data_IF_120197592619
#
_entry.id   IF_120197592619
#
_cell.length_a   1.000
_cell.length_b   1.000
_cell.length_c   1.000
_cell.angle_alpha   90.00
_cell.angle_beta   90.00
_cell.angle_gamma   90.00
#
_symmetry.space_group_name_H-M   'P 1'
#
loop_
_entity.id
_entity.type
_entity.pdbx_description
1 polymer ?
#
# COMPACT_ATOMS: atom_id res chain seq x y z
N UNK A 1 -26.46 -59.42 -45.49
CA UNK A 1 -25.37 -59.80 -45.62
C UNK A 1 -24.19 -58.68 -45.16
N UNK A 2 -24.05 -58.42 -44.01
CA UNK A 2 -23.52 -57.29 -43.70
C UNK A 2 -21.86 -57.29 -44.11
N UNK A 3 -21.39 -56.08 -44.65
CA UNK A 3 -19.67 -55.65 -44.42
C UNK A 3 -19.56 -54.16 -44.20
N UNK A 4 -19.34 -53.77 -42.67
CA UNK A 4 -19.08 -52.68 -42.02
C UNK A 4 -18.02 -52.25 -42.57
N UNK A 5 -17.54 -51.05 -42.71
CA UNK A 5 -15.97 -50.25 -42.98
C UNK A 5 -16.14 -49.57 -42.11
N UNK A 6 -15.25 -49.53 -41.29
CA UNK A 6 -14.48 -48.66 -39.91
C UNK A 6 -14.11 -48.11 -40.01
N UNK A 7 -13.92 -46.62 -39.96
CA UNK A 7 -13.27 -45.25 -40.12
C UNK A 7 -12.43 -45.12 -39.00
N UNK A 8 -11.38 -45.46 -38.70
CA UNK A 8 -10.48 -45.40 -37.36
C UNK A 8 -10.21 -43.56 -37.76
N UNK A 9 -10.34 -42.27 -37.11
CA UNK A 9 -10.21 -40.98 -36.53
C UNK A 9 -9.47 -41.28 -35.42
N UNK A 10 -8.27 -41.06 -35.66
CA UNK A 10 -7.29 -40.92 -35.12
C UNK A 10 -6.96 -38.85 -34.70
N UNK A 11 -7.52 -38.47 -33.66
CA UNK A 11 -7.31 -37.55 -32.83
C UNK A 11 -6.01 -37.20 -32.41
N UNK A 12 -5.02 -37.07 -32.66
CA UNK A 12 -3.71 -36.08 -32.58
C UNK A 12 -4.06 -34.93 -31.34
N UNK A 13 -4.19 -35.43 -30.28
CA UNK A 13 -4.01 -34.53 -29.14
C UNK A 13 -2.57 -34.08 -28.99
N UNK A 14 -2.70 -32.80 -29.37
CA UNK A 14 -1.77 -32.40 -29.14
C UNK A 14 -1.53 -31.34 -28.10
N UNK A 15 -1.07 -32.03 -27.20
CA UNK A 15 -0.93 -31.22 -25.99
C UNK A 15 0.13 -30.11 -26.11
N UNK A 16 -0.42 -29.18 -26.31
CA UNK A 16 0.09 -27.48 -25.91
C UNK A 16 1.01 -27.73 -24.89
N UNK A 17 2.15 -28.05 -24.95
CA UNK A 17 3.49 -27.79 -24.19
C UNK A 17 3.36 -26.30 -24.56
N UNK A 18 3.23 -25.41 -23.78
CA UNK A 18 3.23 -24.04 -23.48
C UNK A 18 4.97 -23.88 -22.70
N UNK A 19 5.58 -23.66 -23.47
CA UNK A 19 7.04 -23.47 -23.08
C UNK A 19 6.88 -22.34 -21.56
N UNK A 20 6.87 -23.50 -20.51
CA UNK A 20 7.22 -22.56 -19.00
C UNK A 20 8.27 -21.25 -19.39
N UNK A 21 7.80 -20.41 -19.72
CA UNK A 21 8.88 -19.12 -19.16
C UNK A 21 9.19 -19.48 -17.89
N UNK A 22 10.56 -19.65 -18.12
CA UNK A 22 11.14 -19.53 -16.41
C UNK A 22 11.47 -18.24 -16.61
N UNK A 23 10.39 -17.48 -15.55
CA UNK A 23 10.21 -16.22 -14.69
C UNK A 23 11.47 -15.62 -14.94
N UNK A 24 12.49 -14.87 -15.71
CA UNK A 24 13.73 -14.20 -15.24
C UNK A 24 13.71 -13.32 -13.74
N UNK A 25 14.48 -13.66 -12.80
CA UNK A 25 14.39 -13.61 -11.73
C UNK A 25 16.13 -13.10 -11.54
N UNK A 26 16.07 -11.77 -11.11
CA UNK A 26 17.40 -11.03 -10.10
C UNK A 26 17.21 -11.59 -8.75
N UNK A 27 18.60 -11.54 -7.96
CA UNK A 27 18.60 -11.37 -6.64
C UNK A 27 19.13 -9.89 -6.50
N UNK A 28 18.96 -9.07 -5.05
CA UNK A 28 18.91 -7.82 -5.08
C UNK A 28 19.45 -8.09 -3.35
N UNK A 29 21.22 -8.39 -3.02
CA UNK A 29 20.75 -8.10 -1.66
C UNK A 29 21.94 -6.31 -1.38
N UNK A 30 21.84 -5.34 -2.33
CA UNK A 30 22.31 -4.38 -1.66
C UNK A 30 21.49 -3.28 -1.86
N UNK A 31 21.87 -2.10 -2.27
CA UNK A 31 20.49 -1.05 -2.72
C UNK A 31 20.15 -0.62 -4.04
N UNK A 32 20.36 -1.48 -4.34
CA UNK A 32 19.77 -1.62 -6.20
C UNK A 32 18.69 -1.83 -6.26
N UNK A 33 17.94 -0.89 -7.16
CA UNK A 33 16.05 -1.24 -7.43
C UNK A 33 16.32 -2.07 -8.96
N UNK A 34 15.64 -3.08 -9.04
CA UNK A 34 14.60 -3.69 -10.15
C UNK A 34 13.28 -3.24 -10.27
N UNK A 35 13.27 -3.47 -11.92
CA UNK A 35 12.28 -2.88 -12.24
C UNK A 35 11.62 -4.28 -12.93
N UNK A 36 10.04 -4.46 -13.10
CA UNK A 36 9.75 -5.54 -14.11
C UNK A 36 9.71 -4.94 -15.34
N UNK A 37 9.83 -6.06 -16.61
CA UNK A 37 10.17 -5.62 -17.97
C UNK A 37 9.12 -4.71 -18.28
N UNK A 38 7.82 -4.62 -18.05
CA UNK A 38 6.61 -3.53 -18.58
C UNK A 38 6.97 -2.12 -18.18
N UNK A 39 8.07 -2.12 -16.72
CA UNK A 39 8.24 -1.06 -16.12
C UNK A 39 7.07 -0.48 -15.51
N UNK A 40 6.12 -1.60 -15.32
CA UNK A 40 5.00 -1.08 -14.11
C UNK A 40 5.27 -1.36 -12.43
N UNK A 41 6.34 -2.32 -12.52
CA UNK A 41 6.72 -2.42 -10.56
C UNK A 41 8.20 -1.90 -10.96
N UNK A 42 8.49 -0.86 -9.72
CA UNK A 42 10.13 -1.00 -8.87
C UNK A 42 10.30 -1.43 -7.37
N UNK A 43 10.84 -2.88 -7.68
CA UNK A 43 11.25 -3.55 -6.35
C UNK A 43 12.40 -2.37 -5.56
N UNK A 44 11.95 -1.92 -4.41
CA UNK A 44 13.06 -1.18 -3.70
C UNK A 44 13.61 -2.12 -2.43
N UNK A 45 14.99 -2.29 -2.12
CA UNK A 45 15.41 -3.27 -1.04
C UNK A 45 15.10 -2.13 0.19
N UNK A 46 15.41 -1.04 0.46
CA UNK A 46 15.39 0.22 1.33
C UNK A 46 15.90 -0.18 2.36
N UNK A 47 16.80 -0.62 2.52
CA UNK A 47 17.96 -1.44 3.66
C UNK A 47 18.24 0.19 4.41
N UNK A 48 17.84 0.45 5.35
CA UNK A 48 17.52 1.63 6.23
C UNK A 48 18.79 1.75 7.39
N UNK A 49 19.08 0.42 8.14
CA UNK A 49 20.11 0.38 9.39
C UNK A 49 21.54 0.72 8.68
N UNK A 50 22.04 1.36 9.17
CA UNK A 50 23.91 1.61 9.61
C UNK A 50 24.23 0.23 10.54
N UNK A 51 23.63 -0.01 11.49
CA UNK A 51 24.12 -0.98 12.82
C UNK A 51 24.91 -2.44 11.84
N UNK A 52 24.85 -2.41 11.04
CA UNK A 52 24.93 -3.78 10.34
C UNK A 52 24.93 -4.65 11.02
N UNK A 53 23.48 -4.91 12.10
CA UNK A 53 23.11 -5.79 12.83
C UNK A 53 22.82 -7.05 11.97
N UNK A 54 22.71 -7.27 10.85
CA UNK A 54 21.88 -7.81 9.86
C UNK A 54 22.18 -8.08 8.38
N UNK A 55 21.24 -8.92 7.66
CA UNK A 55 21.24 -8.88 6.00
C UNK A 55 19.77 -8.69 5.35
N UNK A 56 19.51 -8.42 4.24
CA UNK A 56 18.34 -8.86 3.75
C UNK A 56 18.85 -8.91 2.12
N UNK A 57 18.20 -9.88 1.30
CA UNK A 57 18.41 -10.46 0.34
C UNK A 57 16.88 -10.72 -0.85
N UNK A 58 16.24 -10.38 -1.96
CA UNK A 58 15.42 -10.09 -2.33
C UNK A 58 14.96 -10.99 -4.02
N UNK A 59 14.74 -11.72 -4.13
CA UNK A 59 14.40 -12.89 -5.35
C UNK A 59 13.18 -12.11 -6.12
N UNK A 60 13.67 -11.65 -7.04
CA UNK A 60 12.57 -10.52 -7.66
C UNK A 60 12.16 -10.95 -9.03
N UNK A 61 10.81 -10.92 -9.46
CA UNK A 61 10.89 -11.62 -10.77
C UNK A 61 10.72 -10.27 -11.70
N UNK A 62 11.74 -10.30 -12.83
CA UNK A 62 11.03 -9.38 -13.30
C UNK A 62 10.47 -9.43 -14.91
N UNK A 63 9.45 -10.82 -14.80
CA UNK A 63 8.34 -10.64 -15.52
C UNK A 63 7.18 -10.24 -14.66
N UNK A 64 5.73 -9.92 -15.64
CA UNK A 64 4.59 -9.49 -14.61
C UNK A 64 3.25 -10.08 -16.11
N UNK A 65 2.68 -10.31 -15.36
CA UNK A 65 1.79 -11.10 -16.02
C UNK A 65 0.12 -10.30 -15.99
N UNK A 66 -0.29 -10.00 -16.97
CA UNK A 66 -1.67 -8.92 -16.85
C UNK A 66 -3.13 -9.74 -16.54
N UNK A 67 -3.42 -9.95 -15.25
CA UNK A 67 -4.01 -10.40 -14.14
C UNK A 67 -5.59 -9.43 -14.31
N UNK A 68 -5.72 -8.86 -15.38
CA UNK A 68 -7.56 -8.35 -15.32
C UNK A 68 -7.93 -7.19 -14.97
N UNK A 69 -8.43 -7.12 -14.21
CA UNK A 69 -8.93 -5.69 -13.25
C UNK A 69 -8.16 -5.39 -12.43
N UNK A 70 -7.13 -5.39 -12.27
CA UNK A 70 -5.72 -4.75 -11.58
C UNK A 70 -4.27 -5.18 -12.01
N UNK A 71 -4.16 -4.95 -13.58
CA UNK A 71 -3.57 -5.21 -14.17
C UNK A 71 -2.44 -6.25 -14.25
N UNK A 72 -0.85 -5.87 -14.30
CA UNK A 72 0.10 -6.54 -14.15
C UNK A 72 0.12 -6.95 -13.23
N UNK A 73 0.53 -8.31 -12.58
CA UNK A 73 0.93 -8.81 -11.34
C UNK A 73 2.54 -9.54 -11.53
N UNK A 74 2.66 -9.26 -10.23
CA UNK A 74 4.48 -9.50 -10.07
C UNK A 74 4.44 -10.66 -8.94
N UNK A 75 5.36 -11.39 -8.36
CA UNK A 75 5.96 -11.80 -7.26
C UNK A 75 7.57 -12.02 -7.02
N UNK A 76 7.81 -11.94 -5.69
CA UNK A 76 9.01 -11.98 -5.08
C UNK A 76 9.36 -12.78 -3.76
N UNK A 77 10.11 -13.16 -3.10
CA UNK A 77 10.71 -13.62 -1.84
C UNK A 77 12.30 -12.32 -1.62
N UNK A 78 11.45 -11.57 -0.21
CA UNK A 78 12.32 -11.44 0.18
C UNK A 78 12.90 -11.87 1.71
N UNK A 79 14.15 -12.22 1.79
CA UNK A 79 14.81 -12.72 3.33
C UNK A 79 15.15 -11.89 3.91
N UNK A 80 15.16 -11.83 5.35
CA UNK A 80 16.14 -10.57 5.89
C UNK A 80 16.38 -11.37 7.68
N UNK A 81 17.34 -10.74 7.93
CA UNK A 81 17.87 -11.32 9.45
C UNK A 81 18.40 -10.35 10.31
N UNK A 82 17.56 -9.49 10.83
CA UNK A 82 17.96 -8.24 12.00
C UNK A 82 17.79 -8.60 13.26
N UNK A 83 19.24 -9.09 13.72
CA UNK A 83 19.35 -9.26 15.16
C UNK A 83 19.46 -8.28 15.93
N UNK A 84 19.19 -7.62 16.96
CA UNK A 84 19.51 -6.63 18.10
C UNK A 84 19.83 -7.04 19.34
N UNK A 85 20.58 -6.80 19.95
CA UNK A 85 20.52 -7.39 21.77
C UNK A 85 19.89 -6.60 22.24
N UNK A 86 19.09 -5.40 21.58
CA UNK A 86 18.12 -4.50 22.47
C UNK A 86 17.20 -4.20 20.82
N UNK A 87 16.49 -4.78 20.33
CA UNK A 87 15.28 -4.54 19.64
C UNK A 87 14.55 -3.13 19.58
N UNK A 88 14.75 -2.40 18.88
CA UNK A 88 14.68 -1.08 18.58
C UNK A 88 13.30 -1.16 17.76
N UNK A 89 12.12 -1.01 18.71
CA UNK A 89 10.96 -1.25 17.88
C UNK A 89 10.43 0.09 17.51
N UNK A 90 11.49 0.99 17.65
CA UNK A 90 11.02 2.93 17.28
C UNK A 90 11.35 3.00 15.48
N UNK A 91 12.95 2.11 15.18
CA UNK A 91 13.23 2.32 13.76
C UNK A 91 13.28 1.11 12.99
N UNK A 92 12.53 1.09 11.59
CA UNK A 92 12.67 0.29 10.81
C UNK A 92 14.57 -0.43 10.47
N UNK A 93 14.75 -1.64 10.14
CA UNK A 93 16.19 -1.83 9.50
C UNK A 93 15.97 -1.72 8.03
N UNK A 94 14.80 -2.28 7.47
CA UNK A 94 14.57 -2.14 6.43
C UNK A 94 12.83 -1.89 5.73
N UNK A 95 12.23 -1.54 4.80
CA UNK A 95 11.43 -1.16 3.89
C UNK A 95 11.52 -1.83 2.39
N UNK A 96 11.80 -3.03 2.62
CA UNK A 96 11.93 -4.01 1.05
C UNK A 96 9.86 -3.79 0.96
N UNK A 97 9.76 -2.97 -0.81
CA UNK A 97 8.79 -2.51 -1.10
C UNK A 97 8.83 -2.38 -2.68
N UNK A 98 7.69 -2.64 -3.15
CA UNK A 98 7.29 -2.28 -4.66
C UNK A 98 6.49 -1.05 -4.54
N UNK A 99 6.41 -0.25 -5.78
CA UNK A 99 6.06 0.78 -5.77
C UNK A 99 5.50 1.21 -7.21
N UNK A 100 4.38 1.45 -7.53
CA UNK A 100 3.61 1.31 -8.68
C UNK A 100 3.99 2.32 -9.32
N UNK A 101 4.46 2.13 -10.60
CA UNK A 101 4.48 3.00 -11.54
C UNK A 101 3.46 3.39 -12.84
N UNK A 102 2.64 4.54 -12.66
CA UNK A 102 1.63 4.27 -13.96
C UNK A 102 1.56 5.97 -14.62
N UNK A 103 2.24 6.38 -15.07
CA UNK A 103 2.26 7.54 -15.64
C UNK A 103 1.43 7.96 -16.84
N UNK A 104 0.58 7.84 -16.97
CA UNK A 104 -0.68 7.52 -17.59
C UNK A 104 -1.83 8.08 -16.88
N UNK A 105 -1.38 7.60 -15.30
CA UNK A 105 -2.62 8.58 -14.72
C UNK A 105 -1.81 8.93 -13.27
N UNK A 106 -1.08 8.77 -12.82
CA UNK A 106 -0.37 9.41 -11.69
C UNK A 106 0.46 10.80 -12.20
N UNK A 107 0.61 11.79 -11.57
CA UNK A 107 -0.26 12.03 -10.49
C UNK A 107 -1.68 12.59 -10.76
N UNK A 108 -2.57 12.01 -10.08
CA UNK A 108 -4.32 12.41 -10.39
C UNK A 108 -4.70 13.05 -8.83
N UNK A 109 -5.77 13.78 -8.72
CA UNK A 109 -6.27 14.16 -8.14
C UNK A 109 -6.97 13.02 -7.17
N UNK A 110 -7.11 13.23 -5.52
CA UNK A 110 -8.00 11.88 -4.89
C UNK A 110 -9.19 11.97 -4.99
N UNK A 111 -10.29 13.07 -5.84
CA UNK A 111 -11.43 12.91 -6.19
C UNK A 111 -11.80 12.42 -7.40
N UNK A 112 -10.55 12.16 -8.48
CA UNK A 112 -10.86 11.96 -9.60
C UNK A 112 -10.42 9.92 -9.51
N UNK A 113 -10.55 9.54 -8.34
CA UNK A 113 -10.35 7.92 -8.37
C UNK A 113 -11.29 7.22 -8.42
N UNK A 114 -12.22 6.72 -9.23
CA UNK A 114 -13.20 5.85 -9.34
C UNK A 114 -12.51 4.57 -8.30
N UNK A 115 -11.34 3.74 -9.21
CA UNK A 115 -11.75 2.24 -8.46
C UNK A 115 -9.79 2.45 -8.20
N UNK A 116 -9.05 1.82 -6.80
CA UNK A 116 -8.05 1.53 -6.78
C UNK A 116 -8.20 0.20 -6.06
N UNK A 117 -8.33 -0.59 -6.97
CA UNK A 117 -7.78 -2.48 -6.69
C UNK A 117 -6.56 -2.93 -6.44
N UNK A 118 -6.44 -3.48 -5.10
CA UNK A 118 -5.41 -4.59 -4.59
C UNK A 118 -5.51 -5.82 -4.35
N UNK A 119 -4.56 -6.53 -5.40
CA UNK A 119 -4.15 -7.98 -5.03
C UNK A 119 -2.81 -7.90 -4.34
N UNK A 120 -3.02 -8.66 -3.36
CA UNK A 120 -1.57 -8.79 -2.31
C UNK A 120 -1.67 -10.43 -2.06
N UNK A 121 -0.75 -11.54 -2.07
CA UNK A 121 -1.30 -12.64 -1.80
C UNK A 121 0.29 -13.20 -1.07
N UNK A 122 0.59 -13.30 0.24
CA UNK A 122 1.92 -13.52 0.78
C UNK A 122 1.80 -14.07 1.74
N UNK A 123 3.09 -14.57 2.37
CA UNK A 123 3.42 -15.06 3.68
C UNK A 123 4.24 -14.79 3.95
N UNK A 124 5.05 -14.68 5.40
CA UNK A 124 5.85 -14.46 6.53
C UNK A 124 6.22 -15.62 7.43
N UNK A 125 7.43 -15.75 6.92
CA UNK A 125 7.65 -17.37 8.20
C UNK A 125 8.99 -17.41 8.30
N UNK A 126 9.50 -17.98 9.75
CA UNK A 126 10.69 -18.13 9.82
C UNK A 126 11.67 -19.14 8.79
N UNK A 127 12.99 -19.28 8.73
CA UNK A 127 13.85 -19.87 7.54
C UNK A 127 14.03 -19.39 6.21
N UNK A 128 14.63 -20.01 5.26
CA UNK A 128 14.74 -19.25 3.96
C UNK A 128 13.68 -19.85 2.88
N UNK A 129 13.38 -18.89 2.04
CA UNK A 129 12.60 -19.65 1.22
C UNK A 129 12.24 -20.80 1.01
N UNK A 130 10.65 -21.09 0.83
CA UNK A 130 9.87 -22.26 0.53
C UNK A 130 8.39 -22.25 0.11
N UNK A 131 8.67 -22.92 -1.20
CA UNK A 131 7.37 -22.85 -2.27
C UNK A 131 6.05 -23.38 -1.33
N UNK A 132 6.23 -23.99 -0.82
CA UNK A 132 5.20 -24.86 0.22
C UNK A 132 4.68 -24.31 1.04
N UNK A 133 5.33 -23.40 1.81
CA UNK A 133 4.47 -22.33 2.41
C UNK A 133 3.68 -21.20 1.79
N UNK A 134 2.38 -21.31 1.99
CA UNK A 134 1.50 -20.30 1.52
C UNK A 134 0.79 -19.71 2.83
N UNK A 135 0.89 -19.71 4.10
CA UNK A 135 0.21 -19.12 5.10
C UNK A 135 1.14 -18.69 6.23
N UNK A 136 1.01 -17.37 6.91
CA UNK A 136 1.57 -16.70 8.22
C UNK A 136 1.03 -17.61 9.18
N UNK A 137 2.31 -18.15 9.65
CA UNK A 137 1.44 -18.51 11.58
C UNK A 137 2.47 -17.58 12.77
N UNK A 138 1.79 -16.62 13.10
CA UNK A 138 1.79 -15.43 14.17
C UNK A 138 2.62 -16.30 15.40
N UNK A 139 2.42 -17.41 15.58
CA UNK A 139 2.89 -18.38 16.87
C UNK A 139 4.73 -18.59 16.35
N UNK A 140 4.47 -19.06 14.89
CA UNK A 140 6.26 -19.37 14.71
C UNK A 140 6.35 -18.22 14.27
N UNK A 141 6.09 -17.14 14.21
CA UNK A 141 7.08 -15.25 14.47
C UNK A 141 6.98 -15.15 15.40
N UNK A 142 6.37 -15.25 16.39
CA UNK A 142 6.58 -15.44 17.88
C UNK A 142 7.79 -16.06 18.62
N UNK A 143 7.81 -17.09 17.89
CA UNK A 143 8.94 -17.67 18.92
C UNK A 143 10.66 -17.49 18.10
N UNK A 144 10.29 -16.45 16.78
CA UNK A 144 11.65 -16.02 16.09
C UNK A 144 11.59 -14.75 16.74
N UNK A 145 10.94 -14.09 17.45
CA UNK A 145 10.94 -12.53 17.85
C UNK A 145 10.61 -11.85 16.59
N UNK A 146 10.11 -12.38 15.57
CA UNK A 146 9.91 -11.37 14.85
C UNK A 146 8.96 -9.92 14.76
N UNK A 147 9.89 -8.59 14.92
CA UNK A 147 8.85 -7.73 14.77
C UNK A 147 8.47 -6.86 13.18
N UNK A 148 7.87 -6.79 12.49
CA UNK A 148 7.43 -6.54 11.17
C UNK A 148 6.18 -6.07 10.84
N UNK A 149 5.93 -5.24 9.96
CA UNK A 149 4.28 -4.89 9.59
C UNK A 149 4.55 -4.49 7.96
N UNK A 150 3.31 -5.30 7.26
CA UNK A 150 2.95 -5.10 5.80
C UNK A 150 1.94 -3.85 5.88
N UNK A 151 2.07 -2.82 4.52
CA UNK A 151 1.16 -1.79 4.55
C UNK A 151 1.60 -1.12 3.21
N UNK A 152 0.52 -0.48 2.78
CA UNK A 152 0.48 0.22 1.56
C UNK A 152 1.04 1.58 2.17
N UNK A 153 1.78 2.53 1.32
CA UNK A 153 1.83 4.03 1.65
C UNK A 153 1.51 4.88 0.44
N UNK A 154 0.71 5.74 0.26
CA UNK A 154 0.50 6.99 -0.81
C UNK A 154 0.28 8.04 -0.61
N UNK A 155 1.51 8.47 -1.32
CA UNK A 155 1.97 10.53 -1.08
C UNK A 155 0.97 11.26 -1.63
N UNK A 156 0.87 12.12 -1.21
CA UNK A 156 -0.14 13.22 -1.65
C UNK A 156 0.48 14.56 -1.20
N UNK A 157 0.19 15.14 -2.41
CA UNK A 157 0.29 16.86 -1.76
C UNK A 157 -0.48 17.70 -2.82
N UNK A 158 -1.05 19.21 -2.53
CA UNK A 158 -1.50 19.95 -3.67
C UNK A 158 -0.48 20.20 -4.89
N UNK A 159 0.65 20.58 -5.09
CA UNK A 159 1.17 20.33 -5.89
C UNK A 159 2.01 18.88 -6.60
N UNK A 160 1.57 18.85 -7.60
CA UNK A 160 1.54 17.17 -8.60
C UNK A 160 2.97 16.64 -8.53
N UNK A 161 3.86 17.96 -8.39
CA UNK A 161 5.27 17.73 -8.46
C UNK A 161 5.47 17.06 -7.38
N UNK A 162 5.04 17.33 -6.63
CA UNK A 162 5.92 17.27 -4.59
C UNK A 162 5.08 15.67 -4.26
N UNK A 163 3.80 15.60 -4.81
CA UNK A 163 3.83 14.46 -4.54
C UNK A 163 3.73 12.97 -5.19
N UNK A 164 5.04 13.19 -6.14
CA UNK A 164 5.72 12.34 -6.67
C UNK A 164 6.85 11.37 -5.85
N UNK A 165 7.14 12.32 -5.24
CA UNK A 165 8.27 12.33 -3.71
C UNK A 165 7.84 12.35 -2.62
N UNK A 166 8.51 10.84 -2.17
CA UNK A 166 7.66 10.47 -0.49
C UNK A 166 9.22 11.18 0.69
N UNK A 167 9.50 12.19 0.00
CA UNK A 167 10.13 12.91 1.20
C UNK A 167 9.25 14.33 1.22
N UNK A 168 9.06 14.76 0.17
CA UNK A 168 8.47 16.16 -0.03
C UNK A 168 6.68 16.20 0.24
N UNK A 169 6.42 15.27 -0.12
CA UNK A 169 4.66 14.91 0.36
C UNK A 169 4.10 15.40 0.98
N UNK A 170 3.73 16.40 1.83
CA UNK A 170 2.62 16.88 2.86
C UNK A 170 1.97 15.82 3.78
N UNK A 171 1.29 14.76 3.04
CA UNK A 171 0.21 13.89 3.30
C UNK A 171 0.59 12.71 3.39
N UNK A 172 0.32 11.45 3.82
CA UNK A 172 0.43 10.17 3.75
C UNK A 172 -0.80 9.69 4.33
N UNK A 173 -1.18 8.65 2.95
CA UNK A 173 -1.99 7.65 3.72
C UNK A 173 -1.66 6.33 3.62
N UNK A 174 -1.36 5.71 5.12
CA UNK A 174 -1.13 4.68 5.08
C UNK A 174 -2.16 3.54 5.46
N UNK A 175 -1.88 2.28 4.25
CA UNK A 175 -3.17 1.07 4.83
C UNK A 175 -2.61 0.33 5.35
N UNK A 176 -2.91 -0.46 6.62
CA UNK A 176 -2.14 -1.70 6.97
C UNK A 176 -2.82 -2.61 6.59
N UNK A 177 -2.05 -3.95 6.27
CA UNK A 177 -2.78 -4.99 5.90
C UNK A 177 -2.16 -6.08 7.37
N UNK A 178 -1.22 -6.16 7.96
CA UNK A 178 -0.40 -6.84 8.87
C UNK A 178 0.16 -6.50 10.06
N UNK A 179 0.65 -7.06 11.12
CA UNK A 179 1.44 -6.34 12.11
C UNK A 179 2.01 -7.71 12.90
N UNK A 180 3.09 -7.66 13.36
CA UNK A 180 3.45 -8.91 14.08
C UNK A 180 4.86 -8.05 15.30
N UNK A 181 4.59 -9.02 16.22
CA UNK A 181 5.84 -8.56 17.16
C UNK A 181 5.17 -6.97 17.98
N UNK A 182 4.02 -6.41 18.16
CA UNK A 182 3.58 -5.73 18.79
C UNK A 182 3.56 -4.33 17.97
N UNK A 183 3.99 -3.95 16.65
CA UNK A 183 4.13 -3.22 16.19
C UNK A 183 2.91 -2.03 15.68
N UNK A 184 2.78 -0.91 16.06
CA UNK A 184 1.30 -0.18 15.95
C UNK A 184 1.72 0.78 15.14
N UNK A 185 1.34 1.49 14.31
CA UNK A 185 1.08 2.65 13.55
C UNK A 185 1.23 3.93 14.64
N UNK A 186 1.78 5.06 14.01
CA UNK A 186 1.50 6.50 14.84
C UNK A 186 0.26 7.15 14.87
N UNK A 187 -0.27 7.22 15.92
CA UNK A 187 -0.97 7.77 15.97
C UNK A 187 -2.28 6.94 16.57
N UNK A 188 -1.56 5.90 17.05
CA UNK A 188 -2.64 4.14 17.38
C UNK A 188 -2.97 4.42 18.93
N UNK A 189 -1.71 4.94 19.44
CA UNK A 189 -2.09 5.43 21.18
C UNK A 189 -2.76 6.96 22.07
N UNK A 190 -2.94 7.53 20.79
CA UNK A 190 -3.85 8.59 20.92
C UNK A 190 -5.30 8.14 21.70
N UNK A 191 -5.28 8.29 23.21
CA UNK A 191 -6.16 7.53 24.08
C UNK A 191 -7.09 8.55 24.56
N UNK A 192 -7.27 9.63 24.37
CA UNK A 192 -8.13 11.10 24.21
C UNK A 192 -9.93 9.66 24.27
N UNK A 193 -10.38 9.95 24.91
CA UNK A 193 -11.96 9.34 25.85
C UNK A 193 -12.86 9.88 25.13
N UNK A 194 -12.35 11.24 24.06
CA UNK A 194 -13.59 11.73 23.37
C UNK A 194 -13.61 11.09 21.66
N UNK A 195 -12.13 10.51 21.32
CA UNK A 195 -12.12 10.25 19.99
C UNK A 195 -12.83 9.49 19.78
N UNK A 196 -14.24 9.42 18.95
CA UNK A 196 -14.92 8.63 17.98
C UNK A 196 -13.64 8.45 16.56
N UNK A 197 -13.25 7.21 16.67
CA UNK A 197 -12.63 7.13 15.37
C UNK A 197 -13.61 6.65 14.04
N UNK A 198 -13.53 7.20 12.73
CA UNK A 198 -13.94 6.51 11.59
C UNK A 198 -13.33 4.60 11.73
N UNK A 199 -14.84 4.34 11.28
CA UNK A 199 -14.29 2.65 10.82
C UNK A 199 -15.20 2.29 9.16
N UNK A 200 -14.27 1.79 8.55
CA UNK A 200 -14.96 1.13 7.20
C UNK A 200 -14.85 0.29 6.63
N UNK A 201 -15.73 -0.86 6.50
CA UNK A 201 -15.84 -2.12 6.43
C UNK A 201 -15.35 -2.20 4.99
N UNK A 202 -14.27 -2.91 4.78
CA UNK A 202 -14.11 -3.30 3.18
C UNK A 202 -13.63 -5.36 3.47
N UNK A 203 -14.61 -5.74 2.10
CA UNK A 203 -14.49 -7.07 2.23
C UNK A 203 -14.38 -8.27 3.92
N UNK A 204 -15.40 -7.97 4.54
CA UNK A 204 -15.02 -8.25 5.82
C UNK A 204 -13.91 -7.95 6.81
N UNK A 205 -13.07 -6.75 6.41
CA UNK A 205 -12.12 -6.40 7.37
C UNK A 205 -12.32 -4.84 7.84
N UNK A 206 -12.78 -4.43 9.19
CA UNK A 206 -13.04 -3.41 9.75
C UNK A 206 -11.61 -2.10 9.52
N UNK A 207 -11.74 -0.91 9.17
CA UNK A 207 -10.42 -0.61 8.97
C UNK A 207 -10.50 0.68 9.67
N UNK A 208 -9.89 0.89 10.73
CA UNK A 208 -9.95 2.52 11.64
C UNK A 208 -8.97 3.27 11.34
N UNK A 209 -9.59 4.15 11.51
CA UNK A 209 -8.83 5.52 10.92
C UNK A 209 -7.98 6.13 12.24
N UNK A 210 -6.84 6.28 12.07
CA UNK A 210 -5.70 6.89 12.94
C UNK A 210 -5.68 8.23 11.98
N UNK A 211 -4.72 9.23 12.93
CA UNK A 211 -3.88 10.45 12.27
C UNK A 211 -3.11 11.10 13.16
N UNK A 212 -2.22 11.24 12.69
CA UNK A 212 -0.72 11.38 13.11
C UNK A 212 0.16 12.78 12.47
N UNK A 213 0.64 13.70 13.25
CA UNK A 213 1.70 14.57 12.20
C UNK A 213 3.03 14.33 12.84
N UNK A 214 3.87 14.06 11.46
CA UNK A 214 5.30 14.39 11.68
C UNK A 214 5.69 15.32 11.68
N UNK A 215 7.01 16.01 12.17
CA UNK A 215 7.55 17.15 11.45
C UNK A 215 9.00 16.23 11.12
N UNK A 216 9.95 16.68 10.41
CA UNK A 216 11.25 16.34 9.96
C UNK A 216 12.06 16.57 10.58
N UNK A 217 13.21 15.32 10.91
CA UNK A 217 13.61 14.94 11.49
C UNK A 217 15.08 16.31 12.24
N UNK A 218 15.27 17.38 12.74
CA UNK A 218 16.41 18.02 12.90
C UNK A 218 17.72 17.16 13.25
N UNK A 219 17.71 16.19 11.99
CA UNK A 219 19.50 16.13 12.43
C UNK A 219 20.41 16.49 12.00
N UNK A 220 20.80 17.33 13.42
CA UNK A 220 21.87 18.44 13.12
C UNK A 220 23.62 17.22 13.24
N UNK A 221 23.65 17.54 11.90
CA UNK A 221 24.81 16.38 11.40
C UNK A 221 26.05 17.11 12.20
N UNK A 222 26.57 17.06 13.28
CA UNK A 222 27.97 17.40 13.63
C UNK A 222 28.53 16.00 14.20
N UNK A 223 29.12 15.30 12.73
CA UNK A 223 29.76 14.38 12.93
C UNK A 223 31.07 14.59 11.19
N UNK A 224 31.94 14.99 12.08
CA UNK A 224 33.03 15.73 10.59
C UNK A 224 33.16 14.57 9.43
N UNK A 225 33.02 14.96 8.40
CA UNK A 225 33.15 14.15 7.28
C UNK A 225 34.49 13.92 7.30
N UNK A 226 35.32 12.57 6.93
CA UNK A 226 36.34 12.23 6.67
C UNK A 226 35.61 11.70 5.20
N UNK A 227 36.31 12.16 4.31
CA UNK A 227 35.58 12.18 2.53
C UNK A 227 35.78 10.57 2.63
N UNK A 228 35.02 9.69 2.09
CA UNK A 228 35.04 8.68 1.15
C UNK A 228 34.13 8.35 0.07
N UNK A 229 34.15 8.34 -1.07
CA UNK A 229 33.32 8.22 -1.89
C UNK A 229 32.68 7.28 -2.02
N UNK A 230 31.60 7.13 -1.65
CA UNK A 230 30.23 6.13 -2.16
C UNK A 230 28.89 6.98 -1.81
N UNK A 231 28.93 7.32 -3.35
CA UNK A 231 27.47 7.84 -3.73
C UNK A 231 26.03 6.83 -3.28
N UNK A 232 25.12 7.19 -2.60
CA UNK A 232 23.82 6.62 -2.82
C UNK A 232 23.25 5.69 -1.85
N UNK A 233 23.73 6.95 -0.70
CA UNK A 233 22.91 6.83 0.71
C UNK A 233 22.03 7.93 0.44
N UNK A 234 20.85 8.28 -0.13
CA UNK A 234 19.94 9.26 -0.07
C UNK A 234 18.95 9.32 1.34
N UNK A 235 19.07 10.04 2.14
CA UNK A 235 18.07 10.11 3.13
C UNK A 235 16.51 10.32 2.85
N UNK A 236 16.13 9.12 2.65
CA UNK A 236 14.96 9.02 2.77
C UNK A 236 13.72 9.53 3.67
N UNK A 237 14.01 10.77 4.98
CA UNK A 237 13.49 10.84 5.83
C UNK A 237 12.65 11.85 5.31
N UNK A 238 11.11 12.55 5.87
CA UNK A 238 10.40 14.28 5.28
C UNK A 238 11.27 14.83 5.47
N UNK A 239 10.98 15.25 4.88
CA UNK A 239 11.91 17.02 4.45
C UNK A 239 10.97 17.92 4.82
N UNK A 240 9.66 17.62 4.43
CA UNK A 240 8.40 18.47 5.19
C UNK A 240 7.87 17.91 5.95
N UNK A 241 7.07 18.53 7.26
CA UNK A 241 6.46 18.28 8.18
C UNK A 241 5.14 17.50 7.22
N UNK A 242 4.39 16.56 7.66
CA UNK A 242 3.51 15.39 6.94
C UNK A 242 2.63 14.62 7.81
N UNK A 243 1.47 15.35 7.45
CA UNK A 243 0.08 14.29 8.31
C UNK A 243 0.11 13.04 7.55
N UNK A 244 -0.53 12.58 8.37
CA UNK A 244 -0.45 10.95 8.45
C UNK A 244 -1.37 10.04 8.54
N UNK A 245 -2.58 9.91 7.77
CA UNK A 245 -3.88 9.37 7.88
C UNK A 245 -3.61 7.68 7.65
N UNK A 246 -3.46 6.48 8.81
CA UNK A 246 -3.61 5.37 9.09
C UNK A 246 -4.60 4.77 9.16
N UNK A 247 -5.28 3.96 7.89
CA UNK A 247 -6.28 2.92 8.13
C UNK A 247 -5.61 1.58 8.87
N UNK A 248 -6.49 1.59 9.84
CA UNK A 248 -5.32 -0.18 10.48
C UNK A 248 -6.54 -0.87 10.50
N UNK A 249 -6.21 -2.28 9.99
CA UNK A 249 -7.20 -3.24 10.38
C UNK A 249 -7.45 -3.78 11.25
N UNK A 250 -8.98 -4.62 11.59
CA UNK A 250 -8.97 -5.17 12.75
C UNK A 250 -8.68 -6.91 13.03
N UNK A 251 -8.03 -7.36 12.08
CA UNK A 251 -7.35 -8.55 11.52
C UNK A 251 -6.31 -8.41 10.52
N UNK A 252 -4.87 -9.30 10.72
CA UNK A 252 -3.89 -9.06 10.12
C UNK A 252 -4.47 -10.27 8.74
N UNK A 253 -4.50 -9.32 7.34
CA UNK A 253 -4.78 -9.63 6.12
C UNK A 253 -3.92 -9.87 5.47
N UNK A 254 -3.38 -11.68 4.99
CA UNK A 254 -2.24 -11.99 4.12
C UNK A 254 -2.70 -12.44 2.94
N UNK A 255 -4.09 -12.22 2.43
CA UNK A 255 -4.67 -12.44 1.38
C UNK A 255 -5.73 -11.50 0.82
N UNK A 256 -5.46 -10.58 -0.42
CA UNK A 256 -6.65 -9.81 -0.41
C UNK A 256 -6.91 -9.50 -2.17
N UNK A 257 -7.01 -10.32 -3.04
CA UNK A 257 -8.15 -10.38 -3.69
C UNK A 257 -9.04 -9.08 -5.09
N UNK A 258 -7.99 -8.41 -5.24
CA UNK A 258 -8.71 -7.09 -6.31
C UNK A 258 -10.25 -6.50 -5.51
N UNK A 259 -9.04 -5.97 -4.31
CA UNK A 259 -9.86 -5.47 -3.31
C UNK A 259 -9.67 -3.80 -3.24
N UNK A 260 -10.89 -3.39 -3.76
CA UNK A 260 -10.98 -1.81 -3.90
C UNK A 260 -11.18 -1.31 -2.72
N UNK A 261 -9.68 0.01 -2.40
CA UNK A 261 -9.19 0.48 -1.82
C UNK A 261 -9.68 1.92 -1.78
N UNK A 262 -10.15 2.37 -2.75
CA UNK A 262 -11.00 3.35 -3.04
C UNK A 262 -11.82 4.48 -2.15
N UNK A 263 -12.63 3.21 -0.98
CA UNK A 263 -13.45 3.69 -0.62
C UNK A 263 -13.05 4.67 0.75
N UNK A 264 -11.76 4.18 1.20
CA UNK A 264 -11.09 4.79 1.94
C UNK A 264 -10.01 6.25 2.11
N UNK A 265 -9.54 5.95 0.83
CA UNK A 265 -9.66 7.46 0.12
C UNK A 265 -10.33 8.31 0.14
N UNK A 266 -11.70 7.92 -0.36
CA UNK A 266 -13.21 8.83 -0.31
C UNK A 266 -13.60 9.52 0.80
N UNK A 267 -13.24 8.37 1.73
CA UNK A 267 -13.81 9.20 2.57
C UNK A 267 -12.53 10.55 3.48
N UNK A 268 -11.77 10.06 3.12
CA UNK A 268 -10.61 11.13 3.67
C UNK A 268 -11.02 12.87 2.84
N UNK A 269 -11.73 12.62 1.64
CA UNK A 269 -11.58 14.21 1.01
C UNK A 269 -13.46 14.97 1.65
N UNK A 270 -14.61 13.37 1.73
CA UNK A 270 -15.51 13.85 1.60
C UNK A 270 -16.00 14.33 2.98
N UNK A 271 -15.01 13.49 3.78
CA UNK A 271 -15.00 14.45 5.49
C UNK A 271 -13.98 15.69 5.66
N UNK A 272 -13.86 15.98 4.66
CA UNK A 272 -12.89 17.45 4.83
C UNK A 272 -11.10 16.97 5.64
N UNK A 273 -11.04 16.01 5.76
CA UNK A 273 -9.66 15.27 6.04
C UNK A 273 -8.48 16.03 5.17
N UNK A 274 -8.62 15.79 3.89
CA UNK A 274 -7.94 16.09 2.95
C UNK A 274 -8.36 17.18 1.71
N UNK A 275 -8.30 17.77 1.58
CA UNK A 275 -8.57 18.67 -0.21
C UNK A 275 -8.93 17.26 -1.28
N UNK A 276 -9.96 17.87 -2.18
CA UNK A 276 -10.31 16.80 -3.13
C UNK A 276 -9.32 17.18 -4.25
N UNK A 277 -8.78 18.24 -4.47
CA UNK A 277 -7.79 18.52 -4.89
C UNK A 277 -6.30 18.01 -4.75
N UNK A 278 -6.24 17.59 -3.50
CA UNK A 278 -4.57 16.94 -3.54
C UNK A 278 -4.47 15.66 -4.34
N UNK A 279 -3.46 15.72 -4.82
CA UNK A 279 -3.09 14.94 -5.96
C UNK A 279 -2.42 13.73 -4.65
N UNK A 280 -2.70 12.32 -5.53
CA UNK A 280 -1.91 11.38 -5.22
C UNK A 280 -0.54 11.24 -6.29
N UNK A 281 0.68 10.69 -5.81
CA UNK A 281 1.65 10.83 -6.86
C UNK A 281 2.66 9.53 -6.62
N UNK A 282 2.93 8.90 -5.74
CA UNK A 282 3.46 8.12 -5.23
C UNK A 282 2.93 6.81 -4.28
N UNK A 283 2.91 5.65 -4.89
CA UNK A 283 2.55 4.24 -4.20
C UNK A 283 3.40 2.96 -4.46
N UNK A 284 3.19 2.83 -2.92
CA UNK A 284 4.05 1.88 -1.79
C UNK A 284 3.72 0.87 -1.24
N UNK A 285 4.12 -0.38 -1.63
CA UNK A 285 3.52 -1.40 -0.67
C UNK A 285 4.75 -2.15 -0.38
N UNK A 286 5.24 -2.32 1.18
CA UNK A 286 6.34 -3.04 1.67
C UNK A 286 6.28 -3.70 2.98
N UNK A 287 7.08 -4.01 3.35
CA UNK A 287 7.70 -4.67 4.71
C UNK A 287 8.15 -3.95 5.84
N UNK A 288 7.64 -3.54 6.68
CA UNK A 288 8.54 -2.72 7.70
C UNK A 288 9.33 -3.57 8.37
N UNK A 289 10.17 -4.11 8.92
CA UNK A 289 11.32 -5.09 9.32
C UNK A 289 11.77 -4.61 10.33
N UNK A 290 12.12 -5.07 11.62
CA UNK A 290 12.68 -4.63 12.33
C UNK A 290 13.41 -5.40 13.88
N UNK A 291 13.11 -6.72 13.48
CA UNK A 291 13.88 -7.66 13.82
C UNK A 291 13.18 -8.97 13.91
N UNK A 292 14.34 -10.09 13.86
CA UNK A 292 14.18 -11.15 14.07
C UNK A 292 15.03 -11.89 14.61
N UNK A 293 15.16 -13.56 15.37
CA UNK A 293 15.92 -14.16 15.32
C UNK A 293 16.37 -15.36 14.12
N UNK A 294 17.16 -15.01 13.84
CA UNK A 294 17.72 -15.90 12.31
C UNK A 294 16.81 -15.33 11.67
N UNK A 295 16.83 -15.94 10.10
CA UNK A 295 16.18 -15.92 8.77
C UNK A 295 14.65 -16.18 8.84
N UNK A 296 13.95 -15.03 8.29
CA UNK A 296 12.65 -14.61 7.64
C UNK A 296 12.66 -14.22 6.89
N UNK A 297 11.56 -15.26 5.98
CA UNK A 297 11.27 -15.23 4.49
C UNK A 297 9.75 -14.31 4.83
N UNK A 298 9.66 -13.11 3.69
CA UNK A 298 8.45 -12.84 3.12
C UNK A 298 8.34 -13.09 2.02
N UNK A 299 7.42 -14.35 1.52
CA UNK A 299 6.96 -14.36 -0.08
C UNK A 299 5.85 -13.44 -0.18
N UNK A 300 5.65 -13.07 -1.41
CA UNK A 300 4.94 -13.06 -2.24
C UNK A 300 4.63 -13.28 -3.42
N UNK A 301 3.77 -14.49 -3.46
CA UNK A 301 3.37 -14.98 -4.59
C UNK A 301 1.87 -14.32 -5.43
N UNK A 302 1.54 -13.46 -5.59
CA UNK A 302 1.04 -12.66 -6.16
C UNK A 302 0.98 -10.85 -5.79
N UNK A 303 1.51 -9.75 -6.71
CA UNK A 303 1.21 -8.42 -5.73
C UNK A 303 0.76 -7.58 -7.25
N UNK A 304 -0.51 -6.83 -7.42
CA UNK A 304 -0.61 -6.09 -8.15
C UNK A 304 -1.64 -4.87 -7.37
N UNK A 305 -1.51 -4.16 -8.04
CA UNK A 305 -1.93 -2.51 -7.89
C UNK A 305 -2.21 -1.65 -9.19
N UNK A 306 -3.28 -0.91 -9.15
CA UNK A 306 -4.09 -0.48 -10.86
C UNK A 306 -5.04 0.99 -9.86
N UNK A 307 -5.01 1.90 -10.80
CA UNK A 307 -5.78 3.28 -10.22
C UNK A 307 -6.59 3.42 -11.52
N UNK A 308 -7.66 3.44 -11.19
CA UNK A 308 -8.61 3.89 -12.63
C UNK A 308 -9.18 5.23 -12.16
N UNK A 309 -8.88 5.96 -13.23
CA UNK A 309 -9.26 7.93 -13.14
C UNK A 309 -11.26 7.47 -13.10
N UNK A 310 -11.84 9.09 -12.86
CA UNK A 310 -13.36 9.05 -12.86
C UNK A 310 -13.96 9.37 -11.93
N UNK A 311 -15.18 9.13 -11.68
CA UNK A 311 -16.09 9.53 -10.69
C UNK A 311 -16.14 8.31 -9.58
N UNK A 312 -15.82 8.61 -7.88
CA UNK A 312 -15.29 7.84 -7.52
C UNK A 312 -17.12 7.12 -6.73
N UNK A 313 -17.65 6.01 -6.70
CA UNK A 313 -18.58 5.35 -6.48
C UNK A 313 -18.74 6.04 -5.16
N UNK A 314 -20.28 5.88 -4.66
CA UNK A 314 -20.38 6.24 -3.15
C UNK A 314 -20.54 5.07 -1.99
N UNK A 315 -19.39 5.13 -1.17
CA UNK A 315 -19.10 4.30 -0.13
C UNK A 315 -20.80 3.77 0.51
N UNK A 316 -20.96 2.25 0.11
CA UNK A 316 -22.04 2.05 0.60
C UNK A 316 -21.64 1.73 2.27
N UNK A 317 -21.80 2.05 3.14
CA UNK A 317 -21.25 1.97 4.25
C UNK A 317 -21.41 3.25 5.73
N UNK A 318 -20.85 4.28 5.63
CA UNK A 318 -21.08 5.52 6.31
C UNK A 318 -22.22 5.46 7.04
N UNK A 319 -22.27 4.82 8.49
CA UNK A 319 -23.20 4.92 9.55
C UNK A 319 -24.06 6.50 9.14
N UNK A 320 -24.90 6.47 9.17
CA UNK A 320 -25.88 7.72 9.13
C UNK A 320 -25.72 8.26 10.56
N UNK A 321 -24.72 9.87 10.04
CA UNK A 321 -24.32 10.64 11.16
C UNK A 321 -25.84 11.15 11.35
N UNK A 322 -26.84 11.42 12.19
CA UNK A 322 -27.83 11.90 12.48
C UNK A 322 -28.03 13.87 11.99
N UNK A 323 -27.71 14.12 10.89
CA UNK A 323 -28.38 15.43 10.78
C UNK A 323 -28.94 16.11 11.72
N UNK A 324 -28.20 16.65 12.53
CA UNK A 324 -28.90 17.54 13.57
C UNK A 324 -29.45 18.49 12.78
N UNK A 325 -30.76 19.00 12.79
CA UNK A 325 -31.33 19.96 11.99
C UNK A 325 -30.74 21.35 11.68
N UNK A 326 -29.80 21.65 10.79
CA UNK A 326 -29.46 23.27 10.43
C UNK A 326 -30.75 23.85 9.63
N UNK A 327 -31.59 24.41 9.94
CA UNK A 327 -33.20 24.78 9.30
C UNK A 327 -32.50 25.74 8.31
N UNK A 328 -33.17 25.13 7.15
CA UNK A 328 -33.49 26.02 6.04
C UNK A 328 -34.02 27.73 6.05
N UNK A 329 -32.97 28.31 5.71
CA UNK A 329 -32.58 30.05 6.23
C UNK A 329 -31.92 30.65 4.76
N UNK A 330 -33.11 30.33 3.49
CA UNK A 330 -32.87 30.69 2.09
C UNK A 330 -33.47 31.38 1.44
N UNK A 331 -34.70 31.65 1.38
CA UNK A 331 -35.39 31.96 -0.08
C UNK A 331 -36.42 32.84 0.33
N UNK A 332 -36.35 34.42 0.31
CA UNK A 332 -37.21 35.33 -0.38
C UNK A 332 -36.75 36.40 -0.16
N UNK A 333 -35.85 37.13 -1.26
CA UNK A 333 -35.76 38.70 -1.37
C UNK A 333 -36.02 38.76 -2.47
N UNK A 334 -37.66 38.97 -3.06
CA UNK A 334 -37.13 39.80 -3.94
C UNK A 334 -38.61 39.63 -4.86
N UNK A 335 -39.33 40.89 -5.07
CA UNK A 335 -40.23 40.99 -5.98
C UNK A 335 -41.70 41.28 -5.08
N UNK A 336 -41.99 42.71 -4.37
CA UNK A 336 -42.98 43.11 -4.66
C UNK A 336 -42.99 43.92 -6.27
N UNK A 337 -43.94 44.06 -7.23
CA UNK A 337 -44.23 44.73 -8.16
C UNK A 337 -45.59 44.63 -7.68
N UNK A 338 -46.29 45.68 -8.04
CA UNK A 338 -47.88 46.19 -7.93
C UNK A 338 -48.94 45.34 -8.99
N UNK A 339 -49.90 45.33 -8.74
CA UNK A 339 -51.20 45.51 -9.43
C UNK A 339 -52.00 45.95 -8.20
N UNK A 340 -52.42 46.78 -7.96
CA UNK A 340 -54.09 47.45 -7.33
C UNK A 340 -54.88 47.45 -8.67
N UNK A 341 -56.42 46.68 -8.85
CA UNK A 341 -56.72 46.99 -9.56
C UNK A 341 -58.59 47.20 -8.86
N UNK A 342 -58.65 48.67 -8.89
CA UNK A 342 -59.84 49.23 -9.00
C UNK A 342 -60.84 48.29 -8.95
N UNK A 343 -61.98 48.04 -8.84
CA UNK A 343 -63.30 48.16 -9.04
C UNK A 343 -64.09 47.84 -7.28
N UNK A 344 -64.76 48.75 -7.37
CA UNK A 344 -65.63 49.12 -5.98
C UNK A 344 -65.74 50.76 -5.58
#
# INVERSE_FOLDING_TARGET
MLLSSQHKIIFYLFTFLTPSIYAETTQICDSTNATTKSGRYTFFPDIITTDKSGYQCTDFSLADENSGSVGSTTLFNTTFSWSSSSPNISTPHSFPSLTLNLPSILPIPISNISLFPLTNNWALYPGNPLHTISATSPDSLQNASVIAACYLNIYLDLEPSLSQDKRFSATKISIWQANYGGLIPLGYNDTASTISRPVIDLAGISYTLYVSQTSPSTSTSSSSSTYSNSSTAVDEQPQVPQTIYTWYPSVNATTLTAMDISPLLNYLWREVYISSNTYVGFVEWGLDARNSNGNVTWSVYETGMSIKAGTPVKAVGAGKRKEVGRGEMSALVGLCVGAVVLFG
#
